data_IF_814765405087
#
_entry.id   IF_814765405087
#
_cell.length_a   1.000
_cell.length_b   1.000
_cell.length_c   1.000
_cell.angle_alpha   90.00
_cell.angle_beta   90.00
_cell.angle_gamma   90.00
#
_symmetry.space_group_name_H-M   'P 1'
#
loop_
_entity.id
_entity.type
_entity.pdbx_description
1 polymer ?
#
# COMPACT_ATOMS: atom_id res chain seq x y z
N UNK A 1 -9.32 -2.85 17.97
CA UNK A 1 -8.18 -2.24 17.28
C UNK A 1 -8.30 -0.55 16.41
N UNK A 2 -6.91 -0.03 17.63
CA UNK A 2 -6.61 1.55 17.26
C UNK A 2 -6.08 1.53 16.21
N UNK A 3 -6.57 2.39 15.10
CA UNK A 3 -6.12 2.84 13.97
C UNK A 3 -4.78 3.21 13.90
N UNK A 4 -3.66 3.23 14.02
CA UNK A 4 -2.65 4.10 14.30
C UNK A 4 -2.58 5.18 13.67
N UNK A 5 -2.13 6.37 14.98
CA UNK A 5 -1.87 7.95 13.77
C UNK A 5 -1.21 8.32 12.45
N UNK A 6 -0.45 7.14 11.98
CA UNK A 6 0.37 7.01 10.72
C UNK A 6 -0.65 6.44 10.21
N UNK A 7 -1.66 6.13 9.75
CA UNK A 7 -2.51 5.35 8.61
C UNK A 7 -1.53 3.88 7.94
N UNK A 8 -0.89 3.44 9.27
CA UNK A 8 -0.15 2.04 9.04
C UNK A 8 -1.18 0.86 8.12
N UNK A 9 -0.54 0.14 7.33
CA UNK A 9 0.81 0.06 7.26
C UNK A 9 0.79 0.84 5.78
N UNK A 10 2.10 0.99 5.76
CA UNK A 10 3.02 1.77 3.95
C UNK A 10 2.78 1.38 3.54
N UNK A 11 2.74 1.16 2.28
CA UNK A 11 2.35 0.92 0.81
C UNK A 11 4.29 0.87 0.47
N UNK A 12 4.36 0.14 -0.11
CA UNK A 12 6.12 0.37 -0.56
C UNK A 12 6.34 0.39 -1.74
N UNK A 13 7.08 1.40 -2.24
CA UNK A 13 6.81 1.82 -3.62
C UNK A 13 8.98 2.43 -3.86
N UNK A 14 8.94 1.97 -4.73
CA UNK A 14 10.12 1.83 -5.58
C UNK A 14 11.26 3.00 -5.67
N UNK A 15 10.23 4.18 -6.17
CA UNK A 15 10.64 5.43 -5.99
C UNK A 15 9.73 6.46 -5.12
N UNK A 16 10.38 7.64 -4.98
CA UNK A 16 9.97 8.54 -4.22
C UNK A 16 8.75 9.69 -5.32
N UNK A 17 7.27 9.06 -4.99
CA UNK A 17 6.17 9.67 -5.66
C UNK A 17 5.17 10.52 -4.82
N UNK A 18 4.81 11.22 -5.58
CA UNK A 18 3.41 11.90 -5.16
C UNK A 18 2.28 11.68 -6.06
N UNK A 19 1.47 10.86 -5.40
CA UNK A 19 0.21 10.28 -6.31
C UNK A 19 -1.18 11.18 -5.71
N UNK A 20 -1.87 11.14 -6.93
CA UNK A 20 -3.23 11.94 -6.43
C UNK A 20 -4.33 10.97 -6.61
N UNK A 21 -5.45 10.60 -5.88
CA UNK A 21 -6.51 10.01 -6.17
C UNK A 21 -6.44 9.99 -6.92
N UNK A 22 -7.22 8.31 -7.81
CA UNK A 22 -8.17 8.05 -8.54
C UNK A 22 -9.56 8.59 -8.68
N UNK A 23 -10.26 9.53 -9.89
CA UNK A 23 -11.36 9.76 -9.28
C UNK A 23 -12.69 8.55 -9.51
N UNK A 24 -13.58 8.47 -8.82
CA UNK A 24 -14.35 6.99 -8.88
C UNK A 24 -15.37 6.74 -9.38
N UNK A 25 -15.35 7.91 -11.32
CA UNK A 25 -15.98 7.47 -12.46
C UNK A 25 -14.63 7.39 -13.14
N UNK A 26 -13.48 6.93 -12.77
CA UNK A 26 -12.35 6.33 -13.73
C UNK A 26 -12.82 4.62 -13.64
N UNK A 27 -12.39 4.36 -14.95
CA UNK A 27 -12.49 2.40 -15.27
C UNK A 27 -11.65 2.03 -14.21
N UNK A 28 -11.95 1.14 -13.89
CA UNK A 28 -11.33 0.08 -12.66
C UNK A 28 -11.50 0.23 -11.25
N UNK A 29 -12.15 2.20 -11.24
CA UNK A 29 -11.83 2.13 -9.54
C UNK A 29 -12.17 1.57 -8.32
N UNK A 30 -13.34 0.63 -8.41
CA UNK A 30 -14.03 -0.27 -7.69
C UNK A 30 -12.93 -1.55 -7.61
N UNK A 31 -12.64 -2.05 -8.56
CA UNK A 31 -11.82 -3.29 -8.40
C UNK A 31 -10.69 -3.06 -7.87
N UNK A 32 -10.04 -1.37 -8.11
CA UNK A 32 -8.95 -1.27 -7.48
C UNK A 32 -8.68 -0.71 -5.96
N UNK A 33 -9.87 -0.22 -5.77
CA UNK A 33 -10.24 0.13 -4.34
C UNK A 33 -9.98 -0.97 -3.38
N UNK A 34 -11.02 -2.34 -4.00
CA UNK A 34 -11.22 -3.37 -3.43
C UNK A 34 -9.41 -4.03 -3.47
N UNK A 35 -8.40 -4.18 -4.67
CA UNK A 35 -7.34 -4.94 -4.59
C UNK A 35 -6.56 -3.80 -3.24
N UNK A 36 -6.71 -2.57 -3.34
CA UNK A 36 -5.76 -1.78 -2.11
C UNK A 36 -6.38 -2.29 -0.78
N UNK A 37 -7.73 -2.25 -0.49
CA UNK A 37 -8.08 -2.62 0.53
C UNK A 37 -7.39 -3.91 1.09
N UNK A 38 -7.13 -5.10 0.37
CA UNK A 38 -6.68 -5.77 0.82
C UNK A 38 -4.69 -6.05 0.38
N UNK A 39 -4.49 -4.84 -0.33
CA UNK A 39 -2.91 -5.04 0.25
C UNK A 39 -2.85 -5.13 1.59
N UNK A 40 -4.07 -3.63 1.93
CA UNK A 40 -3.83 -3.43 3.06
C UNK A 40 -3.40 -4.59 4.33
N UNK A 41 -4.52 -5.27 4.23
CA UNK A 41 -4.60 -6.63 5.16
C UNK A 41 -2.84 -7.68 5.05
N UNK A 42 -3.34 -7.35 3.69
CA UNK A 42 -1.80 -8.59 3.02
C UNK A 42 -0.21 -7.88 3.79
N UNK A 43 -0.06 -6.40 3.83
CA UNK A 43 1.04 -6.23 4.33
C UNK A 43 1.20 -6.04 5.95
N UNK A 44 -0.28 -6.14 6.64
CA UNK A 44 0.00 -6.18 8.15
C UNK A 44 0.46 -7.81 8.11
N UNK A 45 -0.49 -8.84 7.69
CA UNK A 45 -0.22 -10.26 8.04
C UNK A 45 1.00 -11.25 7.38
N UNK A 46 1.47 -10.54 6.38
CA UNK A 46 2.14 -10.87 5.48
C UNK A 46 4.34 -10.46 5.33
N UNK A 47 4.92 -11.14 5.42
CA UNK A 47 6.09 -10.66 5.24
C UNK A 47 6.39 -10.85 3.51
N UNK A 48 6.91 -9.80 2.62
CA UNK A 48 7.34 -9.63 1.24
C UNK A 48 8.94 -9.34 1.24
N UNK A 49 9.73 -10.02 1.02
CA UNK A 49 10.99 -9.68 1.02
C UNK A 49 11.37 -8.83 -0.33
N UNK A 50 10.84 -9.22 -1.33
CA UNK A 50 11.17 -7.55 -2.73
C UNK A 50 9.83 -7.75 -3.20
N UNK A 51 9.06 -6.76 -3.81
CA UNK A 51 8.63 -6.62 -4.90
C UNK A 51 8.42 -7.25 -5.90
N UNK A 52 9.06 -8.82 -6.27
CA UNK A 52 8.60 -9.62 -6.92
C UNK A 52 7.75 -10.49 -6.13
N UNK A 53 7.70 -10.77 -5.29
CA UNK A 53 7.22 -12.10 -4.66
C UNK A 53 5.68 -11.32 -3.67
N UNK A 54 6.30 -9.62 -3.56
CA UNK A 54 4.74 -8.67 -3.12
C UNK A 54 3.60 -8.85 -4.70
N UNK A 55 4.33 -8.67 -5.57
CA UNK A 55 3.67 -8.37 -6.92
C UNK A 55 2.65 -9.88 -7.04
N UNK A 56 3.65 -10.73 -7.05
CA UNK A 56 3.41 -12.23 -7.61
C UNK A 56 1.92 -12.68 -6.48
N UNK A 57 2.26 -12.70 -5.30
CA UNK A 57 1.07 -13.25 -4.04
C UNK A 57 -0.09 -11.99 -4.49
N UNK A 58 0.07 -11.04 -4.67
CA UNK A 58 -0.93 -9.94 -4.76
C UNK A 58 -1.44 -10.29 -6.23
N UNK A 59 -1.25 -10.59 -7.09
CA UNK A 59 -1.80 -10.79 -8.42
C UNK A 59 -1.66 -9.35 -9.19
N UNK A 60 -0.70 -8.84 -9.02
CA UNK A 60 -0.28 -7.53 -9.99
C UNK A 60 0.89 -7.39 -10.71
N UNK A 61 0.52 -7.66 -12.06
CA UNK A 61 0.86 -7.83 -13.52
C UNK A 61 1.95 -6.59 -13.74
N UNK A 62 1.92 -5.73 -13.15
CA UNK A 62 2.72 -4.18 -13.97
C UNK A 62 3.02 -3.32 -12.14
N UNK A 63 3.87 -2.34 -12.22
CA UNK A 63 3.85 -1.43 -11.75
C UNK A 63 3.00 -0.20 -11.96
N UNK A 64 2.45 0.28 -13.05
CA UNK A 64 1.26 0.84 -13.23
C UNK A 64 0.37 0.20 -12.58
N UNK A 65 -0.45 -0.85 -12.90
CA UNK A 65 -1.51 -1.32 -11.84
C UNK A 65 -1.21 -0.67 -10.68
N UNK A 66 -0.11 -1.63 -9.73
CA UNK A 66 0.24 -0.96 -8.79
C UNK A 66 -0.09 0.20 -8.67
N UNK A 67 0.61 1.44 -9.02
CA UNK A 67 0.47 2.59 -9.10
C UNK A 67 -1.29 3.20 -9.02
N UNK A 68 -1.91 2.39 -9.87
CA UNK A 68 -3.90 2.79 -9.79
C UNK A 68 -4.23 2.29 -8.56
N UNK A 69 -3.84 1.04 -8.17
CA UNK A 69 -4.17 0.32 -7.38
C UNK A 69 -4.09 1.65 -6.00
N UNK A 70 -3.17 2.07 -5.49
CA UNK A 70 -2.97 2.89 -4.65
C UNK A 70 -3.22 4.09 -4.71
N UNK A 71 -3.54 4.70 -6.14
CA UNK A 71 -4.27 6.02 -6.78
C UNK A 71 -6.13 5.48 -6.12
N UNK A 72 -6.48 4.58 -6.08
CA UNK A 72 -7.87 4.32 -5.82
C UNK A 72 -8.08 4.01 -3.96
N UNK A 73 -6.95 3.69 -3.53
CA UNK A 73 -7.34 3.92 -1.98
C UNK A 73 -6.58 4.87 -1.21
N UNK A 74 -6.57 5.85 -1.88
CA UNK A 74 -5.83 7.49 -1.33
C UNK A 74 -7.12 8.31 -1.54
N UNK A 75 -7.34 9.02 -0.32
CA UNK A 75 -8.35 9.90 -0.38
C UNK A 75 -7.72 11.76 -0.61
N UNK A 76 -6.83 11.82 -0.79
CA UNK A 76 -6.13 12.39 -0.81
C UNK A 76 -4.43 12.58 -1.45
N UNK A 77 -3.79 13.92 -2.05
CA UNK A 77 -2.80 13.64 -2.66
C UNK A 77 -1.46 13.25 -1.47
N UNK A 78 -1.00 12.05 -1.47
CA UNK A 78 0.17 11.97 -0.74
C UNK A 78 1.12 12.50 -1.15
N UNK A 79 2.66 12.35 -0.40
CA UNK A 79 4.13 11.51 -0.50
C UNK A 79 4.26 10.21 -0.31
N UNK A 80 4.51 9.80 -1.05
CA UNK A 80 4.85 7.97 -0.75
C UNK A 80 6.28 8.12 -1.04
N UNK A 81 7.53 7.93 0.16
CA UNK A 81 8.69 8.04 0.72
C UNK A 81 8.99 6.69 -0.64
N UNK A 82 10.28 6.28 -0.99
CA UNK A 82 10.61 5.15 -1.06
C UNK A 82 10.79 4.23 -0.12
N UNK A 83 9.87 2.73 -0.35
CA UNK A 83 9.91 1.93 0.67
C UNK A 83 9.79 0.76 0.35
N UNK A 84 10.86 -0.52 0.63
CA UNK A 84 10.78 -2.12 0.35
C UNK A 84 9.55 -2.64 1.08
N UNK A 85 9.06 -3.89 0.48
CA UNK A 85 8.26 -4.71 0.72
C UNK A 85 8.50 -5.17 2.55
N UNK A 86 9.63 -5.07 2.53
CA UNK A 86 10.12 -5.89 3.82
C UNK A 86 10.46 -5.06 5.14
N UNK A 87 10.65 -3.55 4.95
CA UNK A 87 10.45 -2.26 5.66
C UNK A 87 9.28 -2.10 6.28
N UNK A 88 8.87 -3.01 6.42
CA UNK A 88 7.61 -2.98 7.83
C UNK A 88 7.74 -2.12 8.97
N UNK A 89 6.88 -0.98 9.64
CA UNK A 89 7.22 -0.19 10.52
C UNK A 89 7.12 -0.96 11.61
N UNK A 90 7.74 -1.10 12.25
CA UNK A 90 7.75 -1.56 13.99
C UNK A 90 7.54 -0.28 14.73
N UNK A 91 6.16 -0.62 15.27
CA UNK A 91 6.05 0.25 16.26
C UNK A 91 6.37 0.15 17.82
N UNK A 92 7.85 0.54 18.21
CA UNK A 92 8.49 0.56 19.27
C UNK A 92 7.49 0.57 20.76
N UNK A 93 6.57 1.23 20.52
CA UNK A 93 5.64 1.39 21.60
C UNK A 93 4.77 0.11 22.39
N UNK A 94 4.81 -0.68 21.77
CA UNK A 94 3.96 -1.78 22.20
C UNK A 94 5.60 -2.90 23.14
N UNK A 95 6.45 -2.67 23.46
CA UNK A 95 7.30 -3.00 24.08
C UNK A 95 7.77 -2.26 25.74
N UNK A 96 6.55 -1.76 25.51
CA UNK A 96 7.07 -1.27 27.04
C UNK A 96 5.66 -1.11 28.04
N UNK A 97 5.37 -2.41 28.55
CA UNK A 97 4.48 -3.23 29.69
C UNK A 97 5.27 -4.29 29.87
#
# INVERSE_FOLDING_TARGET
MQKGRFEAPFMPVKTTMILTPMKNTEDGFKVYQAKYNNLRKNLENYKYDDFQTFYENNNIHSDQEYVDIVRAGINRPKVFPKRQPNEKWHNPSIYLC
#
